data_IF_239680535474
#
_entry.id   IF_239680535474
#
_cell.length_a   1.000
_cell.length_b   1.000
_cell.length_c   1.000
_cell.angle_alpha   90.00
_cell.angle_beta   90.00
_cell.angle_gamma   90.00
#
_symmetry.space_group_name_H-M   'P 1'
#
loop_
_entity.id
_entity.type
_entity.pdbx_description
1 polymer ?
#
# COMPACT_ATOMS: atom_id res chain seq x y z
N UNK A 1 27.22 56.07 28.45
CA UNK A 1 27.28 54.82 28.84
C UNK A 1 26.71 54.01 27.49
N UNK A 2 27.34 53.21 26.68
CA UNK A 2 26.98 52.56 25.47
C UNK A 2 26.14 51.13 25.87
N UNK A 3 25.13 51.22 25.34
CA UNK A 3 24.28 49.91 25.53
C UNK A 3 25.16 49.02 24.58
N UNK A 4 25.68 47.78 25.44
CA UNK A 4 26.06 46.42 24.72
C UNK A 4 24.86 45.34 24.19
N UNK A 5 24.28 45.27 22.91
CA UNK A 5 23.21 44.54 22.57
C UNK A 5 24.11 42.80 22.81
N UNK A 6 23.22 41.81 23.43
CA UNK A 6 23.55 40.41 23.01
C UNK A 6 23.78 39.77 21.97
N UNK A 7 24.91 39.39 21.34
CA UNK A 7 25.15 38.29 20.15
C UNK A 7 23.58 37.02 20.20
N UNK A 8 23.67 37.56 18.82
CA UNK A 8 22.50 36.28 17.82
C UNK A 8 23.37 34.98 18.20
N UNK A 9 22.82 34.09 18.95
CA UNK A 9 23.01 32.41 18.87
C UNK A 9 22.62 32.38 17.48
N UNK A 10 24.02 32.15 16.65
CA UNK A 10 23.90 31.25 15.41
C UNK A 10 23.47 29.66 15.37
N UNK A 11 22.34 29.58 14.89
CA UNK A 11 22.06 27.95 15.14
C UNK A 11 22.92 27.30 13.70
N UNK A 12 24.12 26.79 14.68
CA UNK A 12 24.66 25.74 13.59
C UNK A 12 23.30 24.22 12.90
N UNK A 13 22.92 24.87 11.86
CA UNK A 13 22.43 23.32 11.52
C UNK A 13 23.54 22.49 10.60
N UNK A 14 23.70 21.28 11.30
CA UNK A 14 24.70 19.93 10.79
C UNK A 14 24.31 19.38 9.39
N UNK A 15 25.09 18.77 9.04
CA UNK A 15 24.75 18.58 7.40
C UNK A 15 23.99 16.97 7.57
N UNK A 16 23.54 16.33 8.47
CA UNK A 16 23.14 15.02 8.46
C UNK A 16 21.12 14.85 8.32
N UNK A 17 20.55 16.11 8.37
CA UNK A 17 19.37 15.99 8.33
C UNK A 17 18.64 16.39 6.48
N UNK A 18 19.25 16.53 5.71
CA UNK A 18 18.72 16.73 4.58
C UNK A 18 18.84 15.49 3.96
N UNK A 19 19.38 14.71 4.27
CA UNK A 19 19.02 13.63 2.72
C UNK A 19 18.34 12.62 3.46
N UNK A 20 18.19 12.26 4.81
CA UNK A 20 17.03 11.75 5.54
C UNK A 20 15.77 12.20 4.89
N UNK A 21 15.26 13.71 4.62
CA UNK A 21 14.47 14.31 4.70
C UNK A 21 13.46 14.16 2.99
N UNK A 22 14.78 14.07 1.98
CA UNK A 22 14.74 14.27 0.49
C UNK A 22 13.91 12.80 0.25
N UNK A 23 14.64 11.52 0.78
CA UNK A 23 14.25 10.14 0.76
C UNK A 23 12.59 10.01 0.75
N UNK A 24 12.42 10.87 2.52
CA UNK A 24 10.97 10.26 2.72
C UNK A 24 9.86 10.83 2.35
N UNK A 25 10.35 12.09 1.56
CA UNK A 25 9.40 12.83 0.31
C UNK A 25 9.37 12.47 -0.75
N UNK A 26 10.12 11.54 -0.96
CA UNK A 26 10.00 10.44 -2.34
C UNK A 26 8.93 9.88 -2.17
N UNK A 27 9.23 8.76 -1.42
CA UNK A 27 8.30 7.90 -0.60
C UNK A 27 6.72 8.24 -0.87
N UNK A 28 6.65 9.46 0.18
CA UNK A 28 5.24 10.20 -0.03
C UNK A 28 4.70 10.54 -1.19
N UNK A 29 5.45 10.98 -2.40
CA UNK A 29 5.59 11.17 -3.25
C UNK A 29 4.62 9.79 -4.15
N UNK A 30 5.32 8.85 -4.41
CA UNK A 30 4.91 7.67 -4.64
C UNK A 30 3.48 7.44 -4.11
N UNK A 31 3.49 7.08 -2.94
CA UNK A 31 2.35 6.98 -2.31
C UNK A 31 1.22 7.67 -2.76
N UNK A 32 1.38 9.09 -2.72
CA UNK A 32 0.13 9.90 -3.16
C UNK A 32 -0.07 9.42 -5.18
N UNK A 33 1.06 9.18 -5.35
CA UNK A 33 0.69 8.92 -7.03
C UNK A 33 -0.33 8.07 -7.02
N UNK A 34 0.09 6.59 -6.74
CA UNK A 34 -0.54 5.68 -6.53
C UNK A 34 -2.09 6.06 -5.90
N UNK A 35 -2.39 7.15 -5.27
CA UNK A 35 -3.82 7.71 -5.04
C UNK A 35 -4.52 8.35 -6.05
N UNK A 36 -3.47 9.47 -6.42
CA UNK A 36 -4.21 10.08 -7.64
C UNK A 36 -4.09 9.44 -8.99
N UNK A 37 -3.47 8.05 -8.98
CA UNK A 37 -3.28 7.46 -10.56
C UNK A 37 -3.29 6.07 -10.51
N UNK A 38 -4.14 5.54 -9.69
CA UNK A 38 -3.98 3.97 -8.94
C UNK A 38 -3.84 3.02 -10.32
N UNK A 39 -2.92 2.25 -10.20
CA UNK A 39 -2.90 1.03 -10.66
C UNK A 39 -3.34 0.02 -10.98
N UNK A 40 -3.50 -1.08 -12.05
CA UNK A 40 -4.26 -2.06 -12.24
C UNK A 40 -6.34 -1.85 -11.33
N UNK A 41 -6.50 -0.53 -11.80
CA UNK A 41 -7.56 -0.01 -11.28
C UNK A 41 -9.06 -0.63 -12.43
N UNK A 42 -9.81 -1.39 -12.05
CA UNK A 42 -10.69 -1.74 -12.60
C UNK A 42 -10.69 -3.39 -12.15
N UNK A 43 -11.76 -4.43 -13.24
CA UNK A 43 -12.22 -5.37 -12.93
C UNK A 43 -11.88 -6.38 -13.71
N UNK A 44 -11.54 -7.88 -13.29
CA UNK A 44 -10.95 -8.87 -14.47
C UNK A 44 -12.13 -9.69 -14.94
N UNK A 45 -12.48 -9.87 -16.20
CA UNK A 45 -13.92 -10.88 -16.63
C UNK A 45 -13.39 -12.12 -16.64
N UNK A 46 -12.41 -12.91 -16.28
CA UNK A 46 -12.03 -14.13 -15.92
C UNK A 46 -10.57 -14.02 -14.96
N UNK A 47 -11.16 -13.42 -13.94
CA UNK A 47 -9.87 -13.89 -12.71
C UNK A 47 -9.95 -15.34 -11.95
N UNK A 48 -8.99 -16.05 -11.55
CA UNK A 48 -9.21 -17.25 -11.00
C UNK A 48 -9.23 -17.00 -9.26
N UNK A 49 -9.04 -15.43 -8.74
CA UNK A 49 -9.38 -15.57 -7.88
C UNK A 49 -10.00 -14.08 -7.16
N UNK A 50 -10.85 -13.97 -7.03
CA UNK A 50 -11.92 -12.79 -6.68
C UNK A 50 -12.52 -12.74 -5.47
N UNK A 51 -12.24 -11.98 -4.86
CA UNK A 51 -13.04 -11.28 -3.05
C UNK A 51 -12.90 -9.96 -3.05
N UNK A 52 -14.14 -10.01 -2.15
CA UNK A 52 -14.19 -8.28 -1.53
C UNK A 52 -14.81 -8.69 -0.14
N UNK A 53 -13.84 -7.21 0.33
CA UNK A 53 -13.80 -7.21 1.77
C UNK A 53 -14.05 -5.93 2.34
N UNK A 54 -14.92 -5.40 3.26
CA UNK A 54 -15.27 -4.27 3.54
C UNK A 54 -14.91 -4.52 5.11
N UNK A 55 -14.54 -3.04 5.52
CA UNK A 55 -14.16 -2.46 6.64
C UNK A 55 -15.20 -1.64 7.48
N UNK A 56 -15.91 -2.18 7.84
CA UNK A 56 -17.36 -1.85 8.92
C UNK A 56 -16.89 -0.69 9.97
N UNK A 57 -15.76 -0.41 9.99
CA UNK A 57 -15.45 0.54 11.11
C UNK A 57 -15.38 2.23 10.07
N UNK A 58 -15.12 2.33 8.79
CA UNK A 58 -15.28 3.43 8.01
C UNK A 58 -15.76 3.10 6.96
N UNK A 59 -16.20 1.80 6.50
CA UNK A 59 -17.06 1.73 5.00
C UNK A 59 -16.12 1.36 3.89
N UNK A 60 -15.01 1.74 3.55
CA UNK A 60 -13.71 1.24 2.80
C UNK A 60 -14.30 -0.19 2.60
N UNK A 61 -14.58 -0.23 1.31
CA UNK A 61 -14.49 -1.12 0.89
C UNK A 61 -13.60 -1.58 -0.68
N UNK A 62 -12.71 -3.32 -0.68
CA UNK A 62 -11.89 -3.25 -1.73
C UNK A 62 -12.33 -4.83 -2.20
N UNK A 63 -12.43 -5.04 -3.78
CA UNK A 63 -12.51 -6.31 -4.32
C UNK A 63 -11.08 -6.66 -4.58
N UNK A 64 -10.35 -7.36 -5.35
CA UNK A 64 -9.11 -7.92 -5.95
C UNK A 64 -9.54 -9.25 -6.73
N UNK A 65 -9.32 -9.37 -7.95
CA UNK A 65 -9.54 -9.82 -8.98
C UNK A 65 -7.53 -10.28 -9.57
N UNK A 66 -7.35 -11.85 -9.55
CA UNK A 66 -6.32 -12.17 -9.61
C UNK A 66 -6.67 -13.23 -10.82
N UNK A 67 -5.79 -13.13 -12.00
CA UNK A 67 -5.70 -14.41 -12.60
C UNK A 67 -3.93 -14.74 -12.65
N UNK A 68 -4.06 -15.95 -12.75
CA UNK A 68 -2.67 -17.33 -12.88
C UNK A 68 -2.38 -17.31 -14.26
N UNK A 69 -1.61 -17.03 -14.42
CA UNK A 69 -0.95 -17.81 -15.75
C UNK A 69 -0.21 -19.75 -15.76
N UNK A 70 0.10 -20.36 -16.99
CA UNK A 70 0.06 -21.49 -17.14
C UNK A 70 1.65 -21.85 -15.67
N UNK A 71 2.45 -21.47 -15.17
CA UNK A 71 3.53 -21.53 -14.70
C UNK A 71 3.18 -21.34 -12.81
N UNK A 72 1.59 -20.84 -12.72
CA UNK A 72 0.91 -20.38 -11.59
C UNK A 72 2.06 -18.86 -10.93
N UNK A 73 2.33 -18.76 -11.82
CA UNK A 73 2.30 -17.10 -11.63
C UNK A 73 1.59 -15.96 -11.80
N UNK A 74 1.13 -14.97 -10.75
CA UNK A 74 0.23 -13.71 -11.23
C UNK A 74 0.23 -13.28 -12.52
N UNK A 75 -0.39 -13.41 -13.70
CA UNK A 75 -0.73 -13.04 -15.09
C UNK A 75 -1.10 -11.46 -15.15
N UNK A 76 -2.33 -11.45 -14.53
CA UNK A 76 -3.10 -10.18 -14.15
C UNK A 76 -3.56 -9.96 -12.68
N UNK A 77 -4.17 -9.00 -12.70
CA UNK A 77 -4.84 -8.56 -11.50
C UNK A 77 -5.43 -7.30 -11.78
N UNK A 78 -6.24 -6.72 -10.57
CA UNK A 78 -7.18 -5.55 -11.33
C UNK A 78 -7.62 -5.61 -9.84
N UNK A 79 -8.14 -4.06 -9.40
CA UNK A 79 -8.98 -3.84 -7.88
C UNK A 79 -10.13 -2.81 -8.67
N UNK A 80 -11.39 -3.37 -7.74
CA UNK A 80 -12.23 -2.06 -7.82
C UNK A 80 -12.07 -1.81 -6.31
N UNK A 81 -13.20 -0.73 -5.61
CA UNK A 81 -12.61 -0.27 -4.42
C UNK A 81 -13.22 1.30 -4.52
N UNK A 82 -14.15 1.10 -2.95
CA UNK A 82 -14.22 2.59 -2.82
C UNK A 82 -13.30 2.97 -1.29
N UNK A 83 -12.96 4.17 -0.66
CA UNK A 83 -12.44 3.97 0.49
C UNK A 83 -11.44 5.63 0.25
N UNK A 84 -10.88 5.91 1.36
CA UNK A 84 -10.13 6.93 1.78
C UNK A 84 -8.88 6.48 0.92
N UNK A 85 -7.70 7.77 1.05
CA UNK A 85 -6.77 7.76 0.39
C UNK A 85 -5.75 6.59 0.60
N UNK A 86 -5.90 6.13 1.85
CA UNK A 86 -4.57 5.00 2.17
C UNK A 86 -5.45 3.58 1.50
N UNK A 87 -7.05 3.24 1.77
CA UNK A 87 -7.23 2.52 1.16
C UNK A 87 -6.92 1.97 0.05
N UNK A 88 -7.07 3.36 -1.13
CA UNK A 88 -7.14 3.02 -2.27
C UNK A 88 -5.34 3.11 -2.99
N UNK A 89 -4.45 3.68 -2.79
CA UNK A 89 -3.60 3.77 -2.71
C UNK A 89 -2.79 2.56 -1.85
N UNK A 90 -2.82 1.65 -0.68
CA UNK A 90 -2.55 0.57 -0.33
C UNK A 90 -2.91 -0.83 -2.05
N UNK A 91 -4.52 -0.25 -2.39
CA UNK A 91 -4.32 -1.89 -2.91
C UNK A 91 -3.68 -1.50 -4.44
N UNK A 92 -3.62 -0.26 -4.67
CA UNK A 92 -2.73 0.16 -5.98
C UNK A 92 -1.22 -0.63 -5.91
N UNK A 93 -0.85 -0.24 -4.86
CA UNK A 93 0.57 -0.71 -4.56
C UNK A 93 0.74 -2.03 -4.25
N UNK A 94 -0.48 -2.44 -3.34
CA UNK A 94 -0.60 -3.96 -3.74
C UNK A 94 -0.50 -4.99 -5.23
N UNK A 95 -1.32 -4.68 -5.79
CA UNK A 95 -1.38 -4.78 -7.07
C UNK A 95 -0.63 -4.97 -8.12
N UNK A 96 0.71 -3.99 -7.78
CA UNK A 96 1.49 -4.02 -8.57
C UNK A 96 2.70 -4.61 -7.66
N UNK A 97 3.12 -5.10 -6.75
CA UNK A 97 3.12 -5.96 -5.81
C UNK A 97 3.31 -7.27 -6.40
N UNK A 98 2.07 -7.91 -6.10
CA UNK A 98 1.15 -9.17 -6.58
C UNK A 98 1.77 -9.86 -8.24
N UNK A 99 2.11 -8.28 -9.25
CA UNK A 99 2.35 -8.80 -10.49
C UNK A 99 3.46 -10.01 -10.59
N UNK A 100 3.30 -11.18 -11.13
CA UNK A 100 5.09 -12.11 -11.95
C UNK A 100 5.31 -12.86 -10.11
N UNK A 101 4.47 -12.69 -8.84
CA UNK A 101 4.74 -13.75 -8.14
C UNK A 101 4.11 -14.72 -7.95
N UNK A 102 4.48 -16.02 -7.59
CA UNK A 102 3.80 -17.47 -7.12
C UNK A 102 2.73 -17.21 -6.24
N UNK A 103 2.13 -18.47 -6.05
CA UNK A 103 0.88 -18.45 -5.20
C UNK A 103 1.63 -18.40 -3.83
N UNK A 104 3.02 -19.40 -3.08
CA UNK A 104 3.54 -19.28 -2.01
C UNK A 104 3.90 -17.92 -1.52
N UNK A 105 4.32 -16.84 -2.84
CA UNK A 105 5.02 -15.22 -2.35
C UNK A 105 3.76 -14.90 -2.01
N UNK A 106 2.92 -15.00 -2.94
CA UNK A 106 1.43 -14.32 -2.34
C UNK A 106 0.70 -14.64 -0.83
N UNK A 107 1.06 -16.38 -0.86
CA UNK A 107 0.66 -16.63 0.78
C UNK A 107 1.61 -16.02 1.48
N UNK A 108 3.05 -15.72 1.45
CA UNK A 108 4.04 -14.94 2.51
C UNK A 108 3.40 -13.81 2.45
N UNK A 109 3.04 -13.16 1.63
CA UNK A 109 2.52 -11.78 2.07
C UNK A 109 1.68 -11.61 3.31
N UNK A 110 2.42 -10.57 4.52
CA UNK A 110 2.22 -10.13 6.01
C UNK A 110 1.72 -9.09 6.18
N UNK A 111 1.20 -8.50 7.23
CA UNK A 111 0.99 -6.98 7.87
C UNK A 111 2.16 -6.41 7.88
N UNK A 112 3.39 -7.05 8.44
CA UNK A 112 4.82 -6.04 8.41
C UNK A 112 5.06 -5.41 7.08
N UNK A 113 5.15 -6.54 5.73
CA UNK A 113 5.62 -6.53 4.34
C UNK A 113 4.04 -5.43 3.77
N UNK A 114 3.42 -5.72 3.59
CA UNK A 114 2.42 -4.76 3.27
C UNK A 114 2.37 -3.30 3.91
N UNK A 115 2.79 -2.77 5.06
CA UNK A 115 2.73 -1.83 5.89
C UNK A 115 4.13 -1.17 5.43
N UNK A 116 5.39 -1.87 5.14
CA UNK A 116 6.47 -1.54 4.84
C UNK A 116 6.49 -0.61 3.23
N UNK A 117 5.89 -1.66 2.07
CA UNK A 117 5.51 -0.95 1.00
C UNK A 117 5.22 0.18 0.64
N UNK A 118 4.71 0.55 1.81
CA UNK A 118 3.73 2.20 1.75
C UNK A 118 4.54 3.10 1.91
N UNK A 119 5.78 2.48 2.63
CA UNK A 119 6.46 4.31 3.28
C UNK A 119 6.22 5.12 3.62
N UNK A 120 5.32 5.05 4.16
CA UNK A 120 4.64 6.19 4.98
C UNK A 120 4.27 5.58 6.35
N UNK A 121 4.35 6.41 7.57
CA UNK A 121 4.04 6.14 9.20
C UNK A 121 2.71 6.25 9.04
N UNK A 122 1.73 4.99 9.45
CA UNK A 122 0.68 5.49 9.82
C UNK A 122 -0.03 4.83 11.19
N UNK A 123 -0.84 5.90 11.79
CA UNK A 123 -1.17 5.15 13.19
C UNK A 123 -2.22 4.55 12.96
N UNK A 124 -1.85 3.78 14.23
CA UNK A 124 -3.45 2.51 14.72
C UNK A 124 -4.32 2.39 13.83
N UNK A 125 -5.40 3.62 13.83
CA UNK A 125 -6.44 4.00 13.27
C UNK A 125 -6.19 3.73 11.55
N UNK A 126 -5.48 4.14 11.15
CA UNK A 126 -4.68 3.96 9.47
C UNK A 126 -4.34 2.69 8.90
N UNK A 127 -4.18 1.74 9.85
CA UNK A 127 -3.74 0.78 9.58
C UNK A 127 -4.92 -0.51 8.99
N UNK A 128 -5.50 -0.53 9.36
CA UNK A 128 -6.71 -1.39 9.18
C UNK A 128 -7.01 -1.08 7.81
N UNK A 129 -7.09 0.00 7.16
CA UNK A 129 -7.10 0.51 5.72
C UNK A 129 -6.52 0.24 4.97
N UNK A 130 -5.06 0.45 5.60
CA UNK A 130 -3.92 -0.28 4.98
C UNK A 130 -3.79 -1.27 4.59
N UNK A 131 -4.28 -2.23 5.41
CA UNK A 131 -4.64 -4.05 5.26
C UNK A 131 -5.85 -4.34 4.61
N UNK A 132 -6.37 -3.15 4.35
CA UNK A 132 -7.71 -4.14 3.70
C UNK A 132 -7.39 -4.93 2.72
N UNK A 133 -6.88 -4.12 1.79
CA UNK A 133 -6.34 -4.70 0.23
C UNK A 133 -5.43 -6.74 0.55
N UNK A 134 -4.70 -6.25 1.22
CA UNK A 134 -3.87 -7.69 1.96
C UNK A 134 -4.74 -8.41 2.31
N UNK A 135 -6.12 -8.21 3.29
CA UNK A 135 -7.10 -9.16 3.72
C UNK A 135 -8.02 -9.77 2.51
N UNK A 136 -8.31 -9.29 1.45
CA UNK A 136 -8.92 -9.01 0.05
C UNK A 136 -8.20 -10.27 -0.59
N UNK A 137 -6.73 -10.40 -0.76
CA UNK A 137 -6.09 -11.42 -0.94
C UNK A 137 -5.88 -12.85 -0.35
N UNK A 138 -5.78 -12.88 1.12
CA UNK A 138 -5.52 -13.85 1.72
C UNK A 138 -6.90 -14.79 1.82
N UNK A 139 -8.12 -13.69 1.79
CA UNK A 139 -9.62 -14.49 1.77
C UNK A 139 -9.63 -15.26 0.36
N UNK A 140 -9.48 -14.61 -0.98
CA UNK A 140 -10.02 -14.63 -2.38
C UNK A 140 -8.52 -16.26 -2.09
N UNK A 141 -7.36 -15.80 -1.62
CA UNK A 141 -6.60 -17.36 -1.53
C UNK A 141 -7.47 -18.35 -1.27
N UNK A 142 -7.61 -18.18 0.00
CA UNK A 142 -8.19 -19.17 0.93
C UNK A 142 -9.69 -19.45 0.40
N UNK A 143 -10.55 -19.05 -0.28
CA UNK A 143 -11.34 -19.44 -1.25
C UNK A 143 -11.21 -20.25 -1.90
N UNK A 144 -10.37 -20.11 -2.67
CA UNK A 144 -9.44 -20.68 -3.93
C UNK A 144 -8.91 -22.06 -3.72
N UNK A 145 -8.53 -22.10 -2.92
CA UNK A 145 -7.75 -23.46 -2.09
C UNK A 145 -8.84 -24.51 -1.93
N UNK A 146 -10.23 -23.96 -1.47
CA UNK A 146 -11.55 -24.64 -1.25
C UNK A 146 -11.89 -25.02 -2.37
N UNK A 147 -11.41 -24.54 -3.67
CA UNK A 147 -12.59 -24.99 -4.66
C UNK A 147 -11.52 -25.43 -5.89
N UNK A 148 -10.03 -25.72 -5.36
CA UNK A 148 -8.92 -26.14 -5.84
C UNK A 148 -9.05 -27.75 -5.94
#
# INVERSE_FOLDING_TARGET
MRRRRPARRRHRQGPGYAGRRLVADLYHERFLDHYRKPRNRGELESADISHRVENQLCGDWVKLDIRLGGAGCVSQVGFSGDGCVVCIASASILTEELLGKTEEELRALGDEQMLGLLHVSLGTARSKCALLPLRALQAGLADWERSS
#
